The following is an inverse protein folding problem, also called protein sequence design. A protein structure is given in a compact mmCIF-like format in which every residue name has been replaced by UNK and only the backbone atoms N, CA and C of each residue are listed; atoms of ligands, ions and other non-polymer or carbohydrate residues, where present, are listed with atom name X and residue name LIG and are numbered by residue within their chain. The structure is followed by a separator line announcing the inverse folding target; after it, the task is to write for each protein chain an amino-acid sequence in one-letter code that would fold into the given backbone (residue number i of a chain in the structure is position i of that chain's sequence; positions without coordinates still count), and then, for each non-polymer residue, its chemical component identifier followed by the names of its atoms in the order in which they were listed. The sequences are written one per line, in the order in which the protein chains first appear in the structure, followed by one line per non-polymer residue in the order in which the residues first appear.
data_IF_620342354942
#
_entry.id   IF_620342354942
#
_cell.length_a   1.000
_cell.length_b   1.000
_cell.length_c   1.000
_cell.angle_alpha   90.00
_cell.angle_beta   90.00
_cell.angle_gamma   90.00
#
_symmetry.space_group_name_H-M   'P 1'
#
loop_
_entity.id
_entity.type
_entity.pdbx_description
1 polymer ?
#
# COMPACT_ATOMS: atom_id res chain seq x y z
N UNK A 1 -24.02 8.59 -16.06
CA UNK A 1 -23.79 7.54 -15.81
C UNK A 1 -23.22 7.66 -14.51
N UNK A 2 -24.09 6.92 -13.23
CA UNK A 2 -23.67 6.54 -12.00
C UNK A 2 -22.15 6.46 -12.14
N UNK A 3 -21.52 7.37 -11.72
CA UNK A 3 -19.61 6.72 -11.21
C UNK A 3 -20.10 6.27 -9.86
N UNK A 4 -19.48 4.76 -9.83
CA UNK A 4 -19.42 4.17 -8.65
C UNK A 4 -18.43 5.05 -7.66
N UNK A 5 -19.29 5.24 -6.13
CA UNK A 5 -18.05 5.56 -5.46
C UNK A 5 -16.33 4.73 -5.19
N UNK A 6 -15.79 5.69 -5.39
CA UNK A 6 -14.58 5.28 -5.32
C UNK A 6 -14.37 4.48 -4.21
N UNK A 7 -14.66 5.01 -3.45
CA UNK A 7 -14.67 4.77 -1.31
C UNK A 7 -15.59 3.63 -1.19
N UNK A 8 -15.78 2.63 -0.42
CA UNK A 8 -17.22 2.23 0.38
C UNK A 8 -16.86 2.16 1.66
N UNK A 9 -18.10 1.89 2.43
CA UNK A 9 -17.79 1.72 3.78
C UNK A 9 -17.28 0.21 4.26
N UNK A 10 -16.31 -0.34 4.98
CA UNK A 10 -16.07 -1.53 5.37
C UNK A 10 -17.12 -2.65 5.05
N UNK A 11 -16.35 -3.35 4.53
CA UNK A 11 -17.73 -4.79 3.64
C UNK A 11 -16.78 -5.99 4.48
N UNK A 12 -17.83 -6.81 5.41
CA UNK A 12 -17.62 -7.96 5.78
C UNK A 12 -17.08 -9.40 4.91
N UNK A 13 -18.00 -8.92 3.69
CA UNK A 13 -17.38 -9.73 2.85
C UNK A 13 -16.12 -10.17 2.06
N UNK A 14 -15.44 -8.73 2.35
CA UNK A 14 -14.12 -9.27 1.96
C UNK A 14 -13.13 -9.86 2.38
N UNK A 15 -13.75 -10.03 3.48
CA UNK A 15 -12.39 -11.45 4.24
C UNK A 15 -12.87 -12.64 3.60
N UNK A 16 -14.20 -12.84 3.54
CA UNK A 16 -14.76 -14.00 2.64
C UNK A 16 -14.21 -14.33 1.34
N UNK A 17 -14.46 -13.24 0.04
CA UNK A 17 -14.06 -13.07 -1.23
C UNK A 17 -12.25 -13.04 -0.86
N UNK A 18 -11.53 -13.27 0.18
CA UNK A 18 -10.02 -13.15 0.26
C UNK A 18 -9.92 -14.60 0.45
N UNK A 19 -10.96 -15.21 0.52
CA UNK A 19 -10.50 -16.66 1.89
C UNK A 19 -10.56 -17.29 0.65
N UNK A 20 -11.93 -16.89 -0.27
CA UNK A 20 -12.02 -17.95 -1.34
C UNK A 20 -11.12 -18.13 -2.72
N UNK A 21 -10.94 -16.74 -3.03
CA UNK A 21 -9.57 -16.01 -3.84
C UNK A 21 -8.17 -16.81 -3.32
N UNK A 22 -7.86 -16.62 -1.93
CA UNK A 22 -6.83 -17.47 -1.90
C UNK A 22 -6.35 -18.74 -1.76
N UNK A 23 -8.08 -19.26 -1.54
CA UNK A 23 -7.66 -21.02 -2.02
C UNK A 23 -7.55 -21.68 -3.12
N UNK A 24 -7.93 -20.59 -4.33
CA UNK A 24 -8.18 -20.69 -6.04
C UNK A 24 -6.60 -20.62 -6.00
N UNK A 25 -5.98 -19.64 -5.81
CA UNK A 25 -4.17 -19.28 -5.92
C UNK A 25 -3.65 -20.28 -5.17
N UNK A 26 -3.58 -20.71 -3.94
CA UNK A 26 -3.06 -21.63 -3.46
C UNK A 26 -3.17 -22.94 -4.09
N UNK A 27 -4.20 -23.90 -4.88
CA UNK A 27 -4.43 -24.45 -5.08
C UNK A 27 -3.60 -24.36 -6.70
N UNK A 28 -3.91 -23.50 -7.23
CA UNK A 28 -3.08 -23.05 -8.62
C UNK A 28 -1.26 -23.11 -8.32
N UNK A 29 -1.27 -22.73 -8.05
CA UNK A 29 0.44 -21.92 -7.17
C UNK A 29 0.86 -23.32 -6.78
N UNK A 30 0.92 -23.99 -5.96
CA UNK A 30 0.86 -25.55 -5.14
C UNK A 30 2.81 -25.66 -4.70
N UNK A 31 3.15 -24.64 -5.14
CA UNK A 31 5.08 -24.99 -4.81
C UNK A 31 5.07 -23.27 -3.32
N UNK A 32 6.15 -23.37 -2.66
CA UNK A 32 7.00 -22.25 -2.59
C UNK A 32 6.30 -21.34 -1.83
N UNK A 33 5.01 -21.39 -1.74
CA UNK A 33 4.24 -20.36 -0.81
C UNK A 33 4.54 -20.54 0.91
N UNK A 34 5.30 -19.59 1.14
CA UNK A 34 5.40 -19.70 2.50
C UNK A 34 3.77 -19.24 3.43
N UNK A 35 3.20 -18.38 2.90
CA UNK A 35 1.82 -17.44 3.23
C UNK A 35 1.37 -17.13 2.58
N UNK A 36 -0.15 -16.76 2.20
CA UNK A 36 -1.55 -16.28 1.59
C UNK A 36 -1.92 -15.21 2.55
N UNK A 37 -1.48 -13.36 2.36
CA UNK A 37 -2.11 -13.06 3.85
C UNK A 37 -2.92 -12.01 3.35
N UNK A 38 -4.08 -11.44 4.07
CA UNK A 38 -5.40 -10.24 3.44
C UNK A 38 -4.56 -9.14 3.92
N UNK A 39 -4.07 -8.17 2.80
CA UNK A 39 -3.41 -7.01 3.15
C UNK A 39 -4.19 -5.82 2.26
N UNK A 40 -3.45 -4.54 2.79
CA UNK A 40 -4.19 -3.24 2.48
C UNK A 40 -5.74 -2.74 2.86
N UNK A 41 -6.24 -1.84 2.99
CA UNK A 41 -7.63 -1.33 3.49
C UNK A 41 -8.49 -2.23 3.76
N UNK A 42 -8.70 -3.23 2.75
CA UNK A 42 -10.16 -3.91 2.83
C UNK A 42 -9.73 -4.91 3.75
N UNK A 43 -8.36 -5.50 4.22
CA UNK A 43 -8.03 -6.42 5.47
C UNK A 43 -8.12 -5.22 6.82
N UNK A 44 -8.56 -4.24 6.81
CA UNK A 44 -8.45 -3.59 8.42
C UNK A 44 -9.93 -3.14 8.38
N UNK A 45 -10.39 -3.81 9.82
CA UNK A 45 -11.74 -3.77 9.96
C UNK A 45 -12.12 -2.00 10.47
N UNK A 46 -13.13 -1.64 10.14
CA UNK A 46 -13.65 -0.36 9.98
C UNK A 46 -13.46 0.76 9.18
N UNK A 47 -12.35 -0.11 7.90
CA UNK A 47 -11.77 0.96 7.15
C UNK A 47 -12.86 0.90 5.71
N UNK A 48 -13.06 2.53 5.67
CA UNK A 48 -13.45 2.75 3.75
C UNK A 48 -12.32 2.59 2.92
N UNK A 49 -12.42 1.80 2.24
CA UNK A 49 -11.33 1.93 0.79
C UNK A 49 -12.79 1.32 -0.51
N UNK A 50 -11.81 1.60 -1.13
CA UNK A 50 -11.92 0.69 -2.55
C UNK A 50 -12.44 -0.92 -2.55
N UNK A 51 -13.48 -1.32 -3.34
CA UNK A 51 -13.86 -2.60 -3.52
C UNK A 51 -12.85 -3.73 -4.40
N UNK A 52 -11.49 -3.37 -3.83
CA UNK A 52 -10.37 -3.83 -4.31
C UNK A 52 -9.78 -4.56 -3.13
N UNK A 53 -9.34 -6.29 -3.52
CA UNK A 53 -8.82 -6.85 -2.43
C UNK A 53 -7.25 -6.86 -2.73
N UNK A 54 -6.60 -6.90 -1.80
CA UNK A 54 -5.02 -6.50 -2.05
C UNK A 54 -5.09 -8.48 -1.02
N UNK A 55 -3.84 -8.73 -1.71
CA UNK A 55 -3.26 -10.17 -1.70
C UNK A 55 -1.97 -10.37 -1.29
N UNK A 56 -0.83 -10.55 -0.26
CA UNK A 56 0.00 -10.81 -0.29
C UNK A 56 0.67 -12.39 -0.29
N UNK A 57 1.17 -12.85 -1.72
CA UNK A 57 1.69 -13.78 -1.65
C UNK A 57 2.94 -14.15 -1.12
N UNK A 58 3.52 -14.74 0.42
CA UNK A 58 4.77 -14.67 0.29
C UNK A 58 5.70 -16.46 -0.23
N UNK A 59 6.74 -16.17 -0.41
CA UNK A 59 7.28 -16.98 -1.24
C UNK A 59 8.81 -17.43 -0.87
N UNK A 60 9.51 -18.39 -0.44
CA UNK A 60 10.79 -18.63 -0.08
C UNK A 60 11.69 -17.75 -1.00
N UNK A 61 11.72 -17.50 -1.92
CA UNK A 61 12.33 -17.06 -3.48
C UNK A 61 11.77 -17.06 -4.84
N UNK A 62 12.42 -16.13 -5.63
CA UNK A 62 11.59 -15.70 -7.09
C UNK A 62 12.11 -16.84 -7.80
N UNK A 63 12.70 -17.97 -7.62
CA UNK A 63 13.16 -19.14 -8.58
C UNK A 63 12.07 -19.44 -9.68
N UNK A 64 10.97 -19.53 -8.96
CA UNK A 64 9.81 -20.05 -9.81
C UNK A 64 8.60 -18.90 -10.33
N UNK A 65 9.29 -17.39 -10.14
CA UNK A 65 8.62 -16.15 -10.54
C UNK A 65 8.05 -16.55 -12.01
N UNK A 66 8.55 -17.26 -12.86
CA UNK A 66 7.97 -17.10 -14.59
C UNK A 66 7.09 -18.54 -14.46
N UNK A 67 7.24 -19.68 -13.67
CA UNK A 67 5.87 -20.43 -13.26
C UNK A 67 4.97 -20.13 -12.55
N UNK A 68 5.12 -19.11 -11.48
CA UNK A 68 4.24 -18.45 -10.68
C UNK A 68 3.05 -17.44 -11.80
N UNK A 69 3.95 -16.73 -12.86
CA UNK A 69 3.36 -16.09 -13.54
C UNK A 69 2.70 -16.31 -14.76
N UNK A 70 2.41 -17.63 -14.96
CA UNK A 70 2.73 -18.36 -16.38
C UNK A 70 0.86 -19.49 -15.62
N UNK A 71 0.78 -19.43 -14.08
CA UNK A 71 0.13 -20.06 -13.63
C UNK A 71 -1.16 -19.13 -13.23
N UNK A 72 -1.17 -18.30 -13.07
CA UNK A 72 -1.68 -16.76 -12.84
C UNK A 72 -2.61 -16.24 -13.59
N UNK A 73 -2.02 -16.47 -14.79
CA UNK A 73 -2.67 -16.43 -16.07
C UNK A 73 -3.84 -17.38 -16.18
N UNK A 74 -3.65 -18.50 -15.78
CA UNK A 74 -5.09 -19.23 -15.95
C UNK A 74 -6.13 -18.88 -14.75
N UNK A 75 -5.87 -17.90 -14.01
CA UNK A 75 -6.62 -16.79 -12.54
C UNK A 75 -6.75 -15.81 -13.48
N UNK A 76 -6.42 -15.61 -14.96
CA UNK A 76 -6.79 -14.08 -15.85
C UNK A 76 -6.21 -12.98 -14.53
N UNK A 77 -5.36 -13.18 -13.82
CA UNK A 77 -4.32 -12.22 -13.85
C UNK A 77 -3.46 -11.64 -14.71
N UNK A 78 -2.90 -10.11 -14.69
CA UNK A 78 -1.48 -9.72 -15.53
C UNK A 78 -0.59 -9.12 -14.69
N UNK A 79 0.65 -9.18 -14.66
CA UNK A 79 1.44 -8.38 -13.90
C UNK A 79 1.40 -6.98 -14.50
N UNK A 80 1.11 -5.88 -13.54
CA UNK A 80 0.68 -4.58 -13.98
C UNK A 80 1.80 -3.68 -13.37
N UNK A 81 2.67 -4.18 -12.95
CA UNK A 81 3.95 -3.61 -12.35
C UNK A 81 4.96 -4.12 -11.80
N UNK A 82 5.93 -3.65 -12.37
CA UNK A 82 7.52 -4.07 -11.82
C UNK A 82 7.87 -2.25 -10.88
N UNK A 83 8.07 -2.29 -9.60
CA UNK A 83 7.95 -1.18 -9.10
C UNK A 83 9.85 -1.36 -9.05
N UNK A 84 10.43 -0.23 -9.38
CA UNK A 84 11.57 -0.29 -9.26
C UNK A 84 12.44 -1.06 -7.91
N UNK A 85 11.56 -1.77 -7.06
CA UNK A 85 12.06 -2.31 -5.55
C UNK A 85 11.79 -4.06 -6.67
N UNK A 86 13.51 -4.20 -6.35
CA UNK A 86 14.25 -5.68 -6.41
C UNK A 86 13.11 -6.53 -5.37
N UNK A 87 12.69 -7.44 -5.75
CA UNK A 87 11.82 -8.68 -5.49
C UNK A 87 9.91 -8.58 -5.02
N UNK A 88 9.66 -7.43 -5.58
CA UNK A 88 8.33 -7.35 -5.65
C UNK A 88 7.21 -7.00 -6.37
N UNK A 89 6.28 -8.12 -7.06
CA UNK A 89 5.43 -8.39 -7.95
C UNK A 89 3.78 -8.00 -7.95
N UNK A 90 3.67 -6.99 -9.08
CA UNK A 90 2.09 -6.90 -8.46
C UNK A 90 1.34 -7.54 -9.65
N UNK A 91 0.57 -8.33 -9.16
CA UNK A 91 -0.61 -8.89 -10.72
C UNK A 91 -2.25 -8.04 -10.41
N UNK A 92 -2.66 -7.51 -11.43
CA UNK A 92 -4.42 -7.02 -11.03
C UNK A 92 -4.85 -7.94 -11.60
N UNK A 93 -5.83 -8.69 -11.42
CA UNK A 93 -7.08 -9.84 -11.94
C UNK A 93 -7.82 -9.15 -12.76
N UNK A 94 -8.26 -9.19 -14.07
CA UNK A 94 -9.35 -8.64 -15.17
C UNK A 94 -10.43 -7.99 -14.66
N UNK A 95 -11.11 -8.60 -13.41
CA UNK A 95 -12.30 -8.27 -13.29
C UNK A 95 -11.72 -6.94 -11.81
N UNK A 96 -10.63 -6.18 -11.86
CA UNK A 96 -10.25 -5.19 -10.89
C UNK A 96 -10.65 -5.73 -9.44
N UNK A 97 -11.06 -6.71 -8.93
CA UNK A 97 -11.55 -7.39 -7.73
C UNK A 97 -10.22 -7.14 -6.74
N UNK A 98 -8.83 -7.66 -7.33
CA UNK A 98 -7.65 -8.36 -6.61
C UNK A 98 -6.59 -7.82 -7.08
N UNK A 99 -5.82 -7.23 -6.31
CA UNK A 99 -4.28 -7.74 -6.25
C UNK A 99 -3.78 -8.26 -5.48
N UNK A 100 -2.41 -9.04 -6.51
CA UNK A 100 -1.68 -9.93 -5.61
C UNK A 100 -0.25 -8.92 -5.80
N UNK A 101 0.28 -9.02 -4.35
CA UNK A 101 1.61 -8.84 -3.87
C UNK A 101 2.59 -9.82 -3.61
N UNK A 102 3.56 -10.24 -4.96
CA UNK A 102 4.20 -11.01 -5.04
C UNK A 102 5.48 -10.88 -4.18
N UNK A 103 6.04 -11.63 -3.34
CA UNK A 103 7.31 -11.53 -2.98
C UNK A 103 8.05 -12.26 -2.29
N UNK A 104 9.32 -12.19 -1.90
CA UNK A 104 9.97 -13.28 -0.82
C UNK A 104 9.66 -12.67 0.67
N UNK A 105 8.98 -13.73 1.56
CA UNK A 105 8.15 -13.70 2.87
C UNK A 105 9.09 -12.83 3.85
N UNK A 106 10.94 -12.75 3.20
CA UNK A 106 11.47 -12.16 4.35
C UNK A 106 11.74 -10.90 3.78
N UNK A 107 10.94 -10.16 2.98
CA UNK A 107 11.41 -8.72 1.91
C UNK A 107 11.43 -7.78 2.89
N UNK A 108 11.98 -6.72 2.61
CA UNK A 108 11.31 -5.83 2.96
C UNK A 108 9.93 -4.78 2.69
N UNK A 109 9.85 -5.06 1.22
CA UNK A 109 8.71 -4.79 0.89
C UNK A 109 6.87 -5.47 1.18
N UNK A 110 7.46 -6.81 1.39
CA UNK A 110 6.37 -7.44 2.43
C UNK A 110 6.15 -7.32 3.84
N UNK A 111 7.70 -7.06 4.20
CA UNK A 111 7.19 -6.89 5.70
C UNK A 111 6.77 -5.18 6.20
N UNK A 112 6.99 -4.23 5.17
CA UNK A 112 6.47 -3.06 4.94
C UNK A 112 4.67 -2.80 5.10
N UNK A 113 4.52 -4.06 4.20
CA UNK A 113 3.19 -3.68 4.13
C UNK A 113 2.15 -4.37 5.27
N UNK A 114 2.86 -5.48 5.69
CA UNK A 114 2.10 -6.18 7.12
C UNK A 114 2.48 -5.16 8.30
N UNK A 115 3.68 -4.39 8.34
CA UNK A 115 3.60 -3.66 9.45
C UNK A 115 2.70 -2.47 9.44
N UNK A 116 2.63 -1.84 8.04
CA UNK A 116 1.51 -1.31 7.41
C UNK A 116 -0.02 -1.32 8.03
N UNK A 117 -0.29 -2.16 7.80
CA UNK A 117 -1.69 -3.06 8.18
C UNK A 117 -2.00 -3.53 9.76
N UNK A 118 -0.73 -3.67 10.42
CA UNK A 118 -0.77 -3.71 11.79
C UNK A 118 -1.04 -2.44 12.49
N UNK A 119 -0.19 -1.45 12.24
CA UNK A 119 0.07 -0.27 12.49
C UNK A 119 -1.57 0.62 12.56
N UNK A 120 -1.62 0.62 11.39
CA UNK A 120 -3.31 0.83 10.97
C UNK A 120 -4.81 0.26 12.52
N UNK A 121 -4.35 -1.11 11.94
CA UNK A 121 -5.34 -1.59 13.26
C UNK A 121 -5.12 -1.23 14.49
N UNK A 122 -3.81 -0.93 15.23
CA UNK A 122 -3.85 -0.59 16.25
C UNK A 122 -4.11 0.96 17.13
N UNK A 123 -3.70 1.82 16.09
CA UNK A 123 -4.06 3.15 16.00
C UNK A 123 -5.18 3.43 15.33
N UNK A 124 -6.00 4.23 15.95
CA UNK A 124 -7.87 4.31 15.31
C UNK A 124 -7.51 5.68 14.98
N UNK A 125 -6.79 6.82 15.65
CA UNK A 125 -6.10 7.85 15.27
C UNK A 125 -6.02 7.97 13.36
N UNK A 126 -4.74 7.21 13.65
CA UNK A 126 -4.26 7.19 12.17
C UNK A 126 -4.77 6.09 10.82
N UNK A 127 -5.95 5.50 11.41
CA UNK A 127 -6.77 4.47 10.77
C UNK A 127 -7.83 5.74 10.13
N UNK A 128 -8.40 6.79 10.71
CA UNK A 128 -9.23 7.56 10.41
C UNK A 128 -8.77 8.67 9.83
N UNK A 129 -7.50 9.11 10.43
CA UNK A 129 -6.65 9.69 9.21
C UNK A 129 -6.61 9.72 7.90
N UNK A 130 -6.08 8.15 7.68
CA UNK A 130 -5.76 7.63 6.40
C UNK A 130 -7.34 7.58 5.54
N UNK A 131 -8.38 7.45 6.70
CA UNK A 131 -9.68 7.86 5.67
C UNK A 131 -9.69 8.91 4.85
N UNK A 132 -9.63 10.08 6.27
CA UNK A 132 -9.79 11.51 5.31
C UNK A 132 -8.47 11.82 4.41
N UNK A 133 -7.59 11.01 4.44
CA UNK A 133 -6.37 11.59 3.66
C UNK A 133 -7.09 10.61 2.10
N UNK A 134 -7.22 9.78 2.30
CA UNK A 134 -8.20 9.11 1.12
C UNK A 134 -9.16 9.75 0.35
N UNK A 135 -10.49 10.31 1.24
CA UNK A 135 -11.16 11.13 0.68
C UNK A 135 -10.90 12.68 -0.06
N UNK A 136 -9.31 13.16 0.65
CA UNK A 136 -9.38 14.88 -0.02
C UNK A 136 -8.72 14.25 -1.34
N UNK A 137 -7.41 13.21 -1.66
CA UNK A 137 -7.19 12.65 -2.51
C UNK A 137 -8.01 12.40 -3.45
N UNK A 138 -8.87 12.04 -3.48
CA UNK A 138 -10.17 11.18 -4.62
C UNK A 138 -10.70 13.16 -5.16
N UNK A 139 -10.82 13.56 -4.00
CA UNK A 139 -11.45 15.21 -4.12
C UNK A 139 -10.99 16.26 -5.06
N UNK A 140 -9.72 16.18 -4.51
CA UNK A 140 -8.75 17.10 -4.72
C UNK A 140 -7.63 16.27 -5.83
N UNK A 141 -7.21 15.37 -5.97
CA UNK A 141 -5.85 14.65 -6.81
C UNK A 141 -6.58 14.27 -8.57
N UNK A 142 -5.81 14.20 -8.90
CA UNK A 142 -5.98 13.13 -10.47
C UNK A 142 -5.76 11.82 -9.92
N UNK A 143 -6.67 10.96 -10.37
CA UNK A 143 -6.89 9.69 -10.36
C UNK A 143 -5.26 9.11 -10.42
N UNK A 144 -4.94 9.37 -11.59
CA UNK A 144 -3.07 9.51 -11.65
C UNK A 144 -2.26 9.15 -10.57
N UNK A 145 -2.49 10.31 -9.96
CA UNK A 145 -1.59 10.47 -8.63
C UNK A 145 -1.89 9.83 -7.16
N UNK A 146 -3.23 9.10 -7.33
CA UNK A 146 -4.01 8.89 -6.00
C UNK A 146 -2.57 7.61 -5.38
N UNK A 147 -2.17 6.81 -6.10
CA UNK A 147 -1.03 5.84 -5.34
C UNK A 147 0.49 6.69 -4.95
N UNK A 148 0.73 8.16 -5.46
CA UNK A 148 1.89 8.69 -5.70
C UNK A 148 1.38 9.47 -4.63
N UNK A 149 0.51 10.46 -4.34
CA UNK A 149 -0.02 10.90 -2.95
C UNK A 149 -0.04 10.46 -1.88
N UNK A 150 -0.34 8.79 -1.70
CA UNK A 150 -0.55 8.06 -0.13
C UNK A 150 0.97 7.52 0.17
N UNK A 151 1.81 7.57 -1.05
CA UNK A 151 3.16 7.22 -0.60
C UNK A 151 3.70 7.80 0.42
N UNK A 152 3.92 9.22 0.68
CA UNK A 152 4.36 9.59 2.08
C UNK A 152 3.95 9.30 3.26
N UNK A 153 2.19 9.37 3.48
CA UNK A 153 1.66 8.76 4.17
C UNK A 153 2.13 7.41 4.91
N UNK A 154 2.19 6.23 3.93
CA UNK A 154 2.19 4.87 4.29
C UNK A 154 3.91 4.44 4.68
N UNK A 155 5.08 5.65 3.80
CA UNK A 155 5.95 5.29 4.42
C UNK A 155 6.37 5.70 5.84
N UNK A 156 5.55 6.79 6.10
CA UNK A 156 5.73 7.33 7.86
C UNK A 156 5.16 6.56 8.72
N UNK A 157 4.31 5.94 8.11
CA UNK A 157 2.99 4.51 9.16
C UNK A 157 4.21 3.80 9.43
N UNK A 158 4.57 3.17 8.28
CA UNK A 158 5.96 1.83 8.38
C UNK A 158 6.91 2.49 9.40
N UNK A 159 7.32 3.10 8.87
CA UNK A 159 8.71 4.46 10.17
C UNK A 159 8.12 4.09 11.28
N UNK A 160 6.68 4.77 11.79
CA UNK A 160 6.35 4.52 12.96
C UNK A 160 5.72 3.09 13.41
N UNK A 161 5.66 2.64 13.13
CA UNK A 161 5.66 0.89 13.25
C UNK A 161 7.00 0.62 13.40
N UNK A 162 7.81 0.23 12.55
CA UNK A 162 9.35 -0.03 13.30
C UNK A 162 9.72 0.14 14.25
N UNK A 163 9.53 1.86 14.57
CA UNK A 163 10.01 2.78 16.03
C UNK A 163 8.93 2.02 17.28
N UNK A 164 7.73 1.70 16.77
CA UNK A 164 6.97 1.29 18.17
C UNK A 164 6.87 0.38 18.33
N UNK A 165 7.90 -0.82 17.62
CA UNK A 165 8.23 -2.22 17.40
C UNK A 165 9.62 -2.14 18.22
N UNK A 166 10.78 -1.07 17.95
CA UNK A 166 11.69 -0.92 18.56
C UNK A 166 11.84 -0.49 19.93
N UNK A 167 10.84 0.53 20.41
CA UNK A 167 10.19 0.49 21.89
C UNK A 167 9.31 -0.04 22.28
N UNK A 168 9.23 -1.77 22.32
CA UNK A 168 8.72 -2.74 22.84
C UNK A 168 6.93 -2.39 22.89
N UNK A 169 6.53 -1.38 21.88
CA UNK A 169 4.83 -0.88 21.90
C UNK A 169 3.78 -1.86 20.86
N UNK A 170 4.72 -2.58 20.12
CA UNK A 170 4.63 -3.60 19.10
C UNK A 170 5.13 -5.02 19.56
N UNK A 171 4.40 -6.08 19.78
CA UNK A 171 4.73 -6.92 20.85
C UNK A 171 4.07 -8.38 19.84
N UNK A 172 4.69 -9.20 19.88
CA UNK A 172 4.40 -10.76 18.99
C UNK A 172 3.08 -11.30 18.96
N UNK A 173 2.29 -10.90 19.82
CA UNK A 173 1.25 -11.15 20.17
C UNK A 173 -0.33 -10.74 19.43
N UNK A 174 0.44 -9.07 18.97
CA UNK A 174 0.21 -8.52 18.45
C UNK A 174 0.14 -8.81 17.07
N UNK A 175 1.08 -9.88 16.18
CA UNK A 175 0.85 -10.16 15.02
C UNK A 175 -0.34 -11.28 14.45
N UNK A 176 -0.73 -11.51 15.60
CA UNK A 176 -2.46 -12.12 15.15
C UNK A 176 -2.95 -11.45 14.29
N UNK A 177 -3.14 -10.45 14.22
CA UNK A 177 -3.70 -9.45 13.54
C UNK A 177 -3.26 -9.24 12.24
N UNK A 178 -2.35 -9.64 11.90
CA UNK A 178 -1.55 -9.32 10.37
C UNK A 178 -1.61 -10.96 9.93
N UNK A 179 -2.17 -11.92 10.56
CA UNK A 179 -2.48 -13.46 10.45
C UNK A 179 -3.65 -13.76 10.41
N UNK A 180 -4.83 -13.02 10.83
CA UNK A 180 -5.99 -13.07 10.54
C UNK A 180 -6.60 -12.88 9.14
N UNK A 181 -7.46 -14.43 9.39
CA UNK A 181 -8.07 -14.73 7.90
C UNK A 181 -6.81 -15.60 6.96
N UNK A 182 -5.73 -15.62 6.88
CA UNK A 182 -4.49 -15.43 6.54
C UNK A 182 -4.53 -17.36 6.16
N UNK A 183 -4.17 -17.88 4.87
CA UNK A 183 -4.20 -19.24 4.64
C UNK A 183 -2.50 -19.44 4.20
N UNK A 184 -1.94 -20.81 4.54
CA UNK A 184 -0.87 -21.76 4.54
C UNK A 184 -0.16 -20.47 5.22
N UNK A 185 -0.12 -20.42 6.68
CA UNK A 185 0.56 -19.04 7.76
C UNK A 185 1.84 -19.76 8.53
N UNK A 186 2.97 -20.16 7.89
CA UNK A 186 4.05 -20.15 8.61
C UNK A 186 3.86 -18.77 9.59
N UNK A 187 3.85 -19.05 10.81
CA UNK A 187 3.73 -17.56 11.46
C UNK A 187 4.93 -17.26 12.43
N UNK A 188 5.69 -18.47 12.74
CA UNK A 188 6.88 -18.58 12.69
C UNK A 188 8.23 -18.12 12.20
N UNK A 189 8.07 -18.55 10.61
CA UNK A 189 8.77 -17.85 10.02
C UNK A 189 8.45 -16.43 9.65
N UNK A 190 7.40 -15.83 8.62
CA UNK A 190 7.03 -14.76 8.93
C UNK A 190 6.79 -13.38 10.27
N UNK A 191 7.17 -14.00 11.71
CA UNK A 191 7.55 -13.18 12.44
C UNK A 191 9.01 -12.89 12.94
N UNK A 192 9.92 -14.04 12.72
CA UNK A 192 11.39 -14.28 12.72
C UNK A 192 11.35 -13.58 11.24
N UNK A 193 11.42 -13.37 10.54
CA UNK A 193 11.50 -12.12 9.43
C UNK A 193 10.67 -10.71 9.61
N UNK A 194 9.97 -10.26 10.18
CA UNK A 194 9.34 -9.04 11.14
C UNK A 194 10.50 -8.49 11.77
N UNK A 195 11.22 -9.69 12.83
CA UNK A 195 11.72 -8.71 14.03
C UNK A 195 12.93 -8.82 12.91
N UNK A 196 13.79 -9.42 12.14
CA UNK A 196 14.77 -9.21 11.38
C UNK A 196 15.01 -7.76 10.94
N UNK A 197 13.33 -7.74 10.12
CA UNK A 197 13.94 -6.05 8.97
C UNK A 197 13.55 -5.11 9.95
N UNK A 198 12.54 -5.50 11.56
CA UNK A 198 12.63 -4.11 12.30
C UNK A 198 13.90 -3.87 12.71
N UNK A 199 14.82 -5.14 13.20
CA UNK A 199 16.16 -4.76 14.01
C UNK A 199 16.95 -4.56 13.12
N UNK A 200 17.26 -4.57 11.97
CA UNK A 200 18.06 -4.11 10.72
C UNK A 200 17.65 -2.85 10.83
N UNK A 201 16.88 -2.13 10.52
CA UNK A 201 16.83 -0.87 10.36
C UNK A 201 17.07 0.08 12.12
N UNK A 202 17.26 -0.97 13.27
CA UNK A 202 17.86 -0.19 14.53
C UNK A 202 18.88 1.19 14.53
N UNK A 203 19.52 0.50 13.95
CA UNK A 203 20.81 1.86 13.61
C UNK A 203 20.78 2.76 13.03
N UNK A 204 19.83 2.47 11.48
CA UNK A 204 19.36 3.61 10.84
C UNK A 204 18.84 4.95 11.59
N UNK A 205 17.68 4.13 12.54
CA UNK A 205 16.55 5.04 13.27
C UNK A 205 16.98 5.48 14.64
N UNK A 206 18.51 4.84 15.07
CA UNK A 206 18.67 4.91 16.96
C UNK A 206 18.51 6.73 17.22
N UNK A 207 18.59 8.06 16.02
CA UNK A 207 18.00 8.96 16.84
C UNK A 207 16.50 9.40 16.70
N UNK A 208 15.80 8.64 16.46
CA UNK A 208 14.68 8.74 15.85
C UNK A 208 13.75 7.60 16.84
N UNK A 209 13.92 6.57 17.57
CA UNK A 209 13.62 5.37 18.77
C UNK A 209 13.52 6.38 19.63
N UNK A 210 14.40 7.31 20.25
CA UNK A 210 13.95 7.79 21.57
C UNK A 210 12.52 9.22 21.30
N UNK A 211 12.65 9.09 20.29
CA UNK A 211 11.36 10.20 19.77
C UNK A 211 10.28 10.13 18.85
N UNK A 212 9.95 8.61 19.11
CA UNK A 212 8.72 7.71 18.79
C UNK A 212 7.33 8.55 18.96
N UNK A 213 7.03 9.09 20.64
CA UNK A 213 6.52 9.45 20.72
C UNK A 213 5.69 10.93 19.92
N UNK A 214 6.79 12.08 20.16
CA UNK A 214 7.00 13.62 19.38
C UNK A 214 6.63 12.42 17.85
N UNK A 215 7.38 12.31 16.94
CA UNK A 215 6.89 11.88 16.20
C UNK A 215 5.32 11.14 15.40
N UNK A 216 5.02 10.29 16.50
CA UNK A 216 3.77 9.89 16.17
C UNK A 216 2.81 11.19 16.25
N UNK A 217 3.24 11.94 17.06
CA UNK A 217 2.03 13.32 17.46
C UNK A 217 2.67 14.16 16.21
N UNK A 218 3.43 14.01 15.47
CA UNK A 218 3.77 15.09 14.48
C UNK A 218 3.63 14.74 12.92
N UNK A 219 3.08 13.45 12.88
CA UNK A 219 3.27 12.61 11.90
C UNK A 219 1.51 13.37 10.66
N UNK A 220 0.97 12.99 11.20
CA UNK A 220 -0.22 13.62 10.36
C UNK A 220 0.19 15.49 10.37
N UNK A 221 0.64 16.30 11.01
CA UNK A 221 0.65 17.69 10.61
C UNK A 221 1.90 17.83 9.41
N UNK A 222 2.79 17.47 9.36
CA UNK A 222 4.16 16.88 8.92
C UNK A 222 3.27 16.64 7.23
N UNK A 223 2.49 15.44 7.36
CA UNK A 223 1.67 14.85 6.29
C UNK A 223 0.95 15.93 5.33
N UNK A 224 0.14 16.24 6.47
CA UNK A 224 -0.80 17.95 5.95
C UNK A 224 -0.03 18.23 4.94
N UNK A 225 1.20 19.00 5.71
CA UNK A 225 2.04 20.44 5.56
C UNK A 225 2.82 19.87 3.79
N UNK A 226 3.06 18.49 3.83
CA UNK A 226 3.88 17.67 2.64
C UNK A 226 2.76 17.75 1.61
N UNK A 227 1.51 17.66 1.76
CA UNK A 227 0.65 17.35 0.50
C UNK A 227 -0.13 19.10 0.46
N UNK A 228 -0.44 20.07 1.22
CA UNK A 228 -0.28 21.29 0.96
C UNK A 228 1.15 21.93 0.11
N UNK A 229 2.34 21.83 0.10
CA UNK A 229 3.13 21.96 -0.30
C UNK A 229 3.73 20.83 -1.86
N UNK A 230 2.71 20.27 -1.85
CA UNK A 230 2.84 18.68 -3.25
C UNK A 230 1.68 19.73 -4.88
N UNK A 231 2.87 19.66 -5.53
CA UNK A 231 1.87 19.77 -7.13
C UNK A 231 0.98 18.74 -7.52
N UNK A 232 1.28 17.36 -7.16
CA UNK A 232 0.36 16.68 -7.27
C UNK A 232 -0.79 16.61 -6.74
N UNK A 233 -0.68 16.73 -5.35
CA UNK A 233 -2.41 16.73 -4.52
C UNK A 233 -3.19 18.12 -4.95
N UNK A 234 -3.52 18.98 -5.53
CA UNK A 234 -4.46 19.88 -6.04
C UNK A 234 -4.64 19.45 -7.27
N UNK A 235 -5.90 19.47 -7.93
CA UNK A 235 -6.39 19.42 -8.97
C UNK A 235 -5.50 20.71 -10.11
N UNK A 236 -5.13 19.85 -11.51
CA UNK A 236 -4.58 21.33 -11.82
C UNK A 236 -5.55 22.10 -12.20
N UNK A 237 -5.25 23.20 -11.81
CA UNK A 237 -6.03 24.76 -12.61
C UNK A 237 -5.55 25.38 -13.26
N UNK A 238 -5.64 25.72 -14.63
CA UNK A 238 -4.89 26.20 -15.47
C UNK A 238 -5.57 27.46 -14.89
N UNK A 239 -4.94 28.97 -14.96
CA UNK A 239 -4.99 30.00 -14.71
C UNK A 239 -4.54 30.96 -15.62
N UNK A 240 -5.91 32.37 -15.95
CA UNK A 240 -5.04 32.96 -17.05
C UNK A 240 -3.21 33.72 -16.67
N UNK A 241 -3.14 34.71 -17.07
CA UNK A 241 -2.19 35.70 -16.81
C UNK A 241 -2.11 36.52 -15.56
N UNK A 242 -3.87 36.75 -15.71
CA UNK A 242 -4.22 37.28 -14.68
C UNK A 242 -4.66 36.59 -13.71
N UNK A 243 -4.43 35.45 -13.32
CA UNK A 243 -4.69 34.29 -12.40
C UNK A 243 -5.79 33.86 -11.87
N UNK A 244 -7.04 33.60 -13.44
CA UNK A 244 -7.98 33.29 -13.34
C UNK A 244 -8.37 32.22 -13.11
N UNK A 245 -9.07 31.15 -13.00
CA UNK A 245 -9.01 29.97 -13.04
C UNK A 245 -10.10 29.77 -14.58
N UNK A 246 -8.96 29.03 -15.49
CA UNK A 246 -9.51 28.48 -17.32
C UNK A 246 -10.18 26.97 -17.25
N UNK A 247 -11.17 26.86 -17.47
CA UNK A 247 -11.41 25.50 -18.03
C UNK A 247 -10.69 24.81 -19.06
N UNK A 248 -10.05 23.82 -18.73
CA UNK A 248 -9.09 22.90 -19.78
C UNK A 248 -10.68 22.07 -20.41
N UNK A 249 -10.02 22.26 -22.06
CA UNK A 249 -11.13 21.07 -22.51
C UNK A 249 -10.36 19.65 -22.27
N UNK A 250 -11.56 18.74 -22.90
CA UNK A 250 -11.06 17.31 -22.74
C UNK A 250 -9.52 16.95 -23.16
N UNK A 251 -9.08 17.30 -24.33
CA UNK A 251 -8.11 17.32 -24.82
C UNK A 251 -6.85 17.60 -24.63
N UNK A 252 -6.85 19.13 -23.93
CA UNK A 252 -5.76 19.70 -23.87
C UNK A 252 -5.51 19.28 -22.02
N UNK A 253 -6.47 18.69 -20.88
CA UNK A 253 -6.71 18.34 -19.99
C UNK A 253 -5.74 16.42 -20.46
N UNK A 254 -6.48 15.93 -21.48
CA UNK A 254 -5.56 14.54 -21.71
C UNK A 254 -3.87 14.46 -22.18
N UNK A 255 -3.66 15.71 -22.61
CA UNK A 255 -2.13 15.97 -23.21
C UNK A 255 -1.68 16.70 -21.57
N UNK A 256 -1.64 17.05 -21.54
CA UNK A 256 -1.31 17.58 -19.81
C UNK A 256 -1.07 16.84 -19.07
N UNK A 257 -1.96 15.35 -18.21
CA UNK A 257 -1.98 14.52 -17.82
C UNK A 257 -0.80 13.76 -17.92
N UNK A 258 -1.05 13.41 -19.75
CA UNK A 258 0.09 12.23 -20.44
C UNK A 258 2.00 13.04 -20.51
N UNK A 259 1.66 14.40 -20.38
CA UNK A 259 3.01 14.71 -20.36
C UNK A 259 3.91 14.41 -18.81
N UNK A 260 2.76 14.79 -17.39
CA UNK A 260 3.25 15.22 -16.68
C UNK A 260 3.01 13.43 -15.55
N UNK A 261 2.82 12.33 -16.32
CA UNK A 261 2.72 10.92 -15.83
C UNK A 261 4.13 10.26 -16.28
N UNK A 262 4.60 10.58 -17.68
CA UNK A 262 5.94 10.43 -18.12
C UNK A 262 7.56 11.12 -17.58
N UNK A 263 7.28 12.40 -17.20
CA UNK A 263 8.12 13.12 -17.36
C UNK A 263 8.58 13.63 -15.89
N UNK A 264 7.45 14.04 -14.95
CA UNK A 264 7.65 14.88 -14.33
C UNK A 264 7.86 13.61 -13.40
N UNK A 265 7.26 12.65 -13.20
CA UNK A 265 7.15 11.53 -12.52
C UNK A 265 8.87 11.14 -11.77
N UNK A 266 9.27 10.89 -13.68
CA UNK A 266 10.52 10.29 -13.67
C UNK A 266 11.41 11.48 -13.13
N UNK A 267 11.31 12.61 -13.23
CA UNK A 267 12.03 13.91 -12.59
C UNK A 267 12.61 13.99 -11.37
N UNK A 268 11.10 14.21 -10.46
CA UNK A 268 10.64 13.64 -8.81
C UNK A 268 11.46 12.66 -8.56
N UNK A 269 11.14 11.64 -8.57
CA UNK A 269 11.47 10.35 -8.40
C UNK A 269 13.16 10.89 -8.31
N UNK A 270 13.83 11.44 -8.81
CA UNK A 270 15.11 11.75 -9.02
C UNK A 270 15.86 12.72 -8.27
N UNK A 271 15.29 13.46 -7.29
CA UNK A 271 15.60 14.29 -6.83
C UNK A 271 14.60 13.84 -5.12
N UNK A 272 13.85 13.12 -5.36
CA UNK A 272 13.73 12.30 -3.66
C UNK A 272 14.04 11.19 -3.47
N UNK A 273 15.33 10.56 -4.37
CA UNK A 273 15.99 9.62 -4.03
C UNK A 273 17.38 9.81 -3.85
#
# INVERSE_FOLDING_TARGET
MHKEPLLIAYNKKWAVKFKEESQKIMETLEKDIVSILHIGSTSIDNMEAKDIIDIAICVNSLEYLKEYEQKLVKLVYSNIGYFDLKNWYIFGKYTNEFHLHLGPYDSEEIVNILLFKLYLSKHDDYKDYYIDLKKQLIENSEETFYEFNKRHFITNVVRLAKLEYLNGGIIESDFDIIYKNGIINDKDKMTKAIKRICQADEESLKDDIPRYKELHSKMMDETEKAMQESPFFCKFKLTDKDGNDVDMDEETERYVKTMMSGTMIRQYLRQIA
#
